data_IF_641277438729
#
_entry.id   IF_641277438729
#
_cell.length_a   1.000
_cell.length_b   1.000
_cell.length_c   1.000
_cell.angle_alpha   90.00
_cell.angle_beta   90.00
_cell.angle_gamma   90.00
#
_symmetry.space_group_name_H-M   'P 1'
#
loop_
_entity.id
_entity.type
_entity.pdbx_description
1 polymer ?
#
# COMPACT_ATOMS: atom_id res chain seq x y z
N UNK A 1 59.88 -1.10 45.51
CA UNK A 1 60.11 -2.43 44.75
C UNK A 1 58.55 -3.04 44.96
N UNK A 2 57.71 -3.07 43.63
CA UNK A 2 58.07 -2.70 42.50
C UNK A 2 56.68 -3.22 41.62
N UNK A 3 55.52 -2.28 41.51
CA UNK A 3 55.92 -1.37 40.56
C UNK A 3 56.24 -2.44 39.11
N UNK A 4 55.93 -4.37 39.09
CA UNK A 4 56.69 -4.54 38.14
C UNK A 4 54.99 -5.44 37.48
N UNK A 5 53.87 -5.07 37.71
CA UNK A 5 52.90 -6.16 37.57
C UNK A 5 51.71 -5.17 36.90
N UNK A 6 51.68 -4.08 36.55
CA UNK A 6 50.82 -3.21 36.10
C UNK A 6 51.51 -2.05 34.51
N UNK A 7 52.38 -2.89 34.56
CA UNK A 7 53.27 -2.39 33.28
C UNK A 7 53.17 -3.51 32.05
N UNK A 8 52.17 -4.57 31.82
CA UNK A 8 52.35 -5.78 31.11
C UNK A 8 50.92 -6.35 30.15
N UNK A 9 49.98 -5.22 30.84
CA UNK A 9 49.16 -5.16 29.74
C UNK A 9 48.17 -4.06 28.54
N UNK A 10 49.59 -3.19 28.43
CA UNK A 10 49.62 -1.93 28.19
C UNK A 10 50.22 -1.45 26.82
N UNK A 11 50.65 -2.64 26.30
CA UNK A 11 51.63 -2.99 24.64
C UNK A 11 50.90 -3.78 24.10
N UNK A 12 49.86 -3.83 23.60
CA UNK A 12 49.47 -4.38 22.47
C UNK A 12 48.64 -3.48 21.61
N UNK A 13 47.96 -2.37 22.23
CA UNK A 13 47.87 -0.87 21.34
C UNK A 13 49.16 -0.64 20.00
N UNK A 14 48.63 -0.67 19.09
CA UNK A 14 49.15 -0.64 17.80
C UNK A 14 49.60 -2.23 17.08
N UNK A 15 48.87 -1.98 15.77
CA UNK A 15 49.05 -2.96 14.66
C UNK A 15 47.53 -3.59 14.99
N UNK A 16 46.52 -3.52 14.96
CA UNK A 16 45.21 -3.80 13.71
C UNK A 16 44.76 -2.97 13.08
N UNK A 17 45.45 -2.89 11.69
CA UNK A 17 45.30 -2.19 10.35
C UNK A 17 43.90 -2.10 10.33
N UNK A 18 42.97 -1.01 10.17
CA UNK A 18 41.61 -0.38 10.05
C UNK A 18 42.10 -0.73 8.35
N UNK A 19 41.82 -2.07 8.09
CA UNK A 19 41.07 -1.97 6.02
C UNK A 19 39.97 -0.91 6.04
N UNK A 20 39.95 0.29 6.36
CA UNK A 20 38.97 0.94 5.98
C UNK A 20 38.97 0.71 4.40
N UNK A 21 37.27 0.67 4.26
CA UNK A 21 36.59 0.63 3.17
C UNK A 21 37.91 1.78 2.49
N UNK A 22 38.06 1.38 1.25
CA UNK A 22 37.94 3.10 0.13
C UNK A 22 37.30 3.18 -0.43
N UNK A 23 36.34 3.74 0.64
CA UNK A 23 35.14 5.23 -0.50
C UNK A 23 35.78 5.57 -1.95
N UNK A 24 35.95 4.74 -3.04
CA UNK A 24 35.94 5.88 -3.76
C UNK A 24 35.15 7.11 -3.80
N UNK A 25 35.67 8.06 -3.62
CA UNK A 25 35.11 9.58 -3.41
C UNK A 25 35.28 9.83 -4.44
N UNK A 26 33.71 9.90 -5.23
CA UNK A 26 33.64 10.43 -6.52
C UNK A 26 32.65 11.34 -6.03
N UNK A 27 33.36 12.61 -5.86
CA UNK A 27 33.05 14.30 -5.40
C UNK A 27 32.54 14.27 -6.39
N UNK A 28 31.56 13.95 -7.39
CA UNK A 28 30.31 14.93 -7.89
C UNK A 28 29.30 15.36 -6.66
N UNK A 29 29.19 16.50 -6.50
CA UNK A 29 28.15 16.82 -5.36
C UNK A 29 26.92 16.98 -6.16
N UNK A 30 26.52 15.65 -6.27
CA UNK A 30 24.81 14.78 -6.91
C UNK A 30 24.16 15.41 -6.13
N UNK A 31 23.02 16.63 -6.56
CA UNK A 31 22.40 17.63 -6.05
C UNK A 31 20.85 16.00 -5.35
N UNK A 32 21.16 16.04 -4.16
CA UNK A 32 19.92 14.99 -3.77
C UNK A 32 18.99 15.54 -2.85
N UNK A 33 17.46 15.31 -3.79
CA UNK A 33 16.61 16.23 -2.64
C UNK A 33 15.50 14.58 -2.33
N UNK A 34 15.91 14.50 -1.20
CA UNK A 34 14.93 13.43 -0.34
C UNK A 34 13.62 13.95 0.23
N UNK A 35 12.90 12.88 0.06
CA UNK A 35 11.45 13.57 0.31
C UNK A 35 11.36 14.12 1.59
N UNK A 36 10.63 15.39 1.31
CA UNK A 36 10.78 16.70 2.74
C UNK A 36 9.69 15.94 3.87
N UNK A 37 9.77 16.58 5.04
CA UNK A 37 8.86 15.94 5.84
C UNK A 37 7.24 16.77 6.01
N UNK A 38 7.41 17.55 5.24
CA UNK A 38 5.96 18.24 5.03
C UNK A 38 5.06 17.23 3.72
N UNK A 39 5.76 17.04 2.97
CA UNK A 39 4.97 15.48 2.03
C UNK A 39 4.98 14.17 2.69
N UNK A 40 5.51 14.31 3.62
CA UNK A 40 4.61 12.80 4.43
C UNK A 40 3.82 13.47 5.53
N UNK A 41 4.22 14.79 6.23
CA UNK A 41 2.81 14.82 6.76
C UNK A 41 1.79 15.01 5.52
N UNK A 42 1.44 15.48 4.69
CA UNK A 42 0.26 15.59 3.58
C UNK A 42 0.15 14.27 3.18
N UNK A 43 1.03 12.87 2.86
CA UNK A 43 0.45 11.55 2.54
C UNK A 43 -0.13 11.22 3.87
N UNK A 44 0.21 11.09 4.86
CA UNK A 44 -0.08 10.64 6.31
C UNK A 44 -1.45 11.06 6.97
N UNK A 45 -1.93 12.32 5.93
CA UNK A 45 -3.10 13.00 6.91
C UNK A 45 -4.47 12.54 5.30
N UNK A 46 -4.17 11.66 4.48
CA UNK A 46 -4.20 11.10 2.98
C UNK A 46 -4.84 9.85 3.17
N UNK A 47 -5.69 8.97 2.59
CA UNK A 47 -6.19 7.85 2.65
C UNK A 47 -4.73 7.13 1.34
N UNK A 48 -4.59 6.21 1.77
CA UNK A 48 -3.55 5.01 0.89
C UNK A 48 -3.84 5.46 -0.33
N UNK A 49 -2.64 5.97 -1.16
CA UNK A 49 -2.54 5.44 -2.25
C UNK A 49 -2.24 4.53 -3.30
N UNK A 50 -2.25 3.81 -4.46
CA UNK A 50 -1.70 2.80 -5.05
C UNK A 50 -0.73 2.31 -4.56
N UNK A 51 0.37 3.58 -4.81
CA UNK A 51 2.01 3.46 -4.35
C UNK A 51 2.33 3.48 -3.11
N UNK A 52 1.01 3.73 -2.21
CA UNK A 52 1.83 3.49 -0.86
C UNK A 52 2.75 3.03 -0.20
N UNK A 53 2.43 1.78 -0.03
CA UNK A 53 3.54 0.34 0.45
C UNK A 53 4.58 0.93 -0.09
N UNK A 54 5.13 0.92 -1.44
CA UNK A 54 6.14 1.20 -1.95
C UNK A 54 6.88 2.42 -1.62
N UNK A 55 6.22 3.73 -1.53
CA UNK A 55 6.59 5.28 -0.90
C UNK A 55 7.28 4.53 0.63
N UNK A 56 6.00 4.28 1.52
CA UNK A 56 6.60 3.83 2.68
C UNK A 56 7.97 3.14 2.73
N UNK A 57 8.03 1.71 1.81
CA UNK A 57 9.17 0.67 2.42
C UNK A 57 10.37 1.47 1.77
N UNK A 58 10.56 2.25 1.03
CA UNK A 58 11.84 3.64 0.14
C UNK A 58 12.02 4.04 1.86
N UNK A 59 10.98 4.61 2.01
CA UNK A 59 11.17 5.97 3.18
C UNK A 59 11.47 5.15 4.39
N UNK A 60 11.79 4.09 4.58
CA UNK A 60 12.13 2.88 5.74
C UNK A 60 10.83 3.36 6.91
N UNK A 61 9.50 3.63 6.68
CA UNK A 61 8.34 3.85 7.29
C UNK A 61 7.72 2.79 7.46
N UNK A 62 6.74 2.75 8.87
CA UNK A 62 5.88 1.81 8.89
C UNK A 62 4.94 2.12 7.75
N UNK A 63 4.58 1.01 7.43
CA UNK A 63 3.50 0.43 6.00
C UNK A 63 2.21 0.81 6.65
N UNK A 64 1.76 1.50 6.08
CA UNK A 64 0.08 1.69 6.21
C UNK A 64 -1.05 0.74 6.15
N UNK A 65 -1.67 1.09 7.11
CA UNK A 65 -2.84 -0.52 7.24
C UNK A 65 -4.08 -0.20 6.55
N UNK A 66 -3.90 0.96 6.27
CA UNK A 66 -5.32 0.79 4.81
C UNK A 66 -4.27 0.59 3.40
N UNK A 67 -3.27 0.77 3.07
CA UNK A 67 -2.74 0.47 2.03
C UNK A 67 -2.20 -1.28 2.11
N UNK A 68 -2.22 -1.78 3.02
CA UNK A 68 -1.97 -3.44 3.46
C UNK A 68 -3.39 -4.00 3.14
N UNK A 69 -4.55 -3.08 3.69
CA UNK A 69 -6.16 -3.86 3.49
C UNK A 69 -6.12 -4.23 2.08
N UNK A 70 -6.09 -2.51 1.85
CA UNK A 70 -5.90 -2.88 -0.44
C UNK A 70 -5.52 -3.59 -0.84
N UNK A 71 -4.06 -4.11 -0.50
CA UNK A 71 -3.34 -5.44 -1.31
C UNK A 71 -3.75 -6.66 -0.74
N UNK A 72 -4.01 -6.75 0.49
CA UNK A 72 -4.50 -8.01 0.76
C UNK A 72 -6.21 -8.48 0.07
N UNK A 73 -7.02 -6.86 -0.26
CA UNK A 73 -8.39 -7.32 -0.90
C UNK A 73 -7.79 -7.51 -2.09
N UNK A 74 -7.28 -7.46 -2.86
CA UNK A 74 -6.56 -7.46 -3.99
C UNK A 74 -6.19 -8.39 -4.45
N UNK A 75 -5.27 -9.29 -3.81
CA UNK A 75 -4.64 -10.64 -3.59
C UNK A 75 -5.74 -11.23 -3.36
N UNK A 76 -6.59 -11.17 -2.49
CA UNK A 76 -7.85 -12.49 -2.47
C UNK A 76 -8.57 -12.20 -3.66
N UNK A 77 -9.30 -11.21 -4.03
CA UNK A 77 -10.23 -10.92 -4.88
C UNK A 77 -9.27 -11.92 -6.60
N UNK A 78 -7.87 -11.42 -6.74
CA UNK A 78 -7.62 -11.89 -7.19
C UNK A 78 -7.34 -13.88 -7.33
N UNK A 79 -6.99 -14.25 -6.19
CA UNK A 79 -7.26 -15.62 -6.26
C UNK A 79 -8.29 -16.39 -6.48
N UNK A 80 -9.56 -15.65 -5.88
CA UNK A 80 -10.74 -15.78 -6.78
C UNK A 80 -11.25 -16.16 -7.63
N UNK A 81 -10.72 -15.26 -8.21
CA UNK A 81 -10.91 -15.44 -9.76
C UNK A 81 -10.11 -15.47 -11.03
N UNK A 82 -8.75 -16.04 -10.76
CA UNK A 82 -7.63 -16.59 -11.25
C UNK A 82 -7.06 -15.42 -11.67
N UNK A 83 -6.80 -14.09 -11.06
CA UNK A 83 -6.06 -12.79 -11.33
C UNK A 83 -6.21 -12.68 -13.24
N UNK A 84 -7.66 -12.31 -13.36
CA UNK A 84 -8.23 -11.77 -14.70
C UNK A 84 -7.57 -10.85 -15.27
N UNK A 85 -7.41 -9.44 -14.18
CA UNK A 85 -6.36 -8.57 -14.66
C UNK A 85 -5.18 -8.53 -13.95
N UNK A 86 -4.59 -8.37 -15.18
CA UNK A 86 -2.54 -8.99 -14.97
C UNK A 86 -2.31 -7.76 -14.44
N UNK A 87 -2.65 -6.33 -14.47
CA UNK A 87 -2.63 -5.29 -13.24
C UNK A 87 -2.25 -5.42 -12.14
N UNK A 88 -3.61 -5.97 -11.65
CA UNK A 88 -3.98 -6.28 -9.88
C UNK A 88 -2.73 -6.93 -9.71
N UNK A 89 -2.31 -8.49 -10.60
CA UNK A 89 -1.53 -9.43 -9.67
C UNK A 89 -0.26 -8.73 -10.33
N UNK A 90 0.50 -7.90 -11.17
CA UNK A 90 1.40 -7.43 -11.23
C UNK A 90 1.57 -6.47 -10.31
N UNK A 91 0.74 -4.88 -9.64
CA UNK A 91 1.15 -4.73 -8.70
C UNK A 91 0.77 -4.98 -7.01
N UNK A 92 0.09 -6.26 -6.94
CA UNK A 92 -0.26 -7.27 -6.24
C UNK A 92 1.62 -7.85 -5.44
N UNK A 93 2.07 -8.24 -6.74
CA UNK A 93 3.46 -9.01 -6.51
C UNK A 93 4.74 -7.79 -5.80
N UNK A 94 4.70 -6.46 -6.90
CA UNK A 94 5.68 -5.50 -6.26
C UNK A 94 5.40 -5.00 -4.78
N UNK A 95 4.09 -4.89 -4.48
CA UNK A 95 3.44 -4.66 -2.91
C UNK A 95 3.76 -5.66 -2.03
N UNK A 96 4.07 -7.67 -2.76
CA UNK A 96 4.39 -8.03 -1.82
C UNK A 96 6.17 -8.07 -1.54
N UNK A 97 6.28 -7.82 -2.91
CA UNK A 97 8.20 -7.74 -2.63
C UNK A 97 8.54 -6.62 -1.54
N UNK A 98 7.57 -4.88 -1.49
CA UNK A 98 7.97 -4.07 -1.25
C UNK A 98 7.68 -4.29 0.63
N UNK A 99 6.98 -5.51 0.95
CA UNK A 99 6.33 -5.94 2.54
C UNK A 99 7.86 -7.26 2.68
N UNK A 100 8.88 -7.40 1.94
CA UNK A 100 9.49 -8.49 2.32
C UNK A 100 8.67 -9.64 2.25
N UNK A 101 7.97 -9.83 1.27
CA UNK A 101 6.87 -11.58 1.43
C UNK A 101 7.15 -12.07 0.14
N UNK A 102 7.82 -12.95 -0.18
CA UNK A 102 7.85 -14.02 -1.42
C UNK A 102 6.77 -14.19 -2.10
N UNK A 103 6.33 -13.48 -3.15
CA UNK A 103 5.42 -13.86 -3.87
C UNK A 103 5.42 -14.73 -4.56
N UNK A 104 6.24 -15.55 -5.26
CA UNK A 104 6.45 -17.09 -5.66
C UNK A 104 5.95 -18.19 -4.58
N UNK A 105 5.51 -17.72 -3.54
CA UNK A 105 4.83 -18.78 -2.24
C UNK A 105 3.83 -17.99 -1.86
N UNK A 106 3.63 -16.95 -2.31
CA UNK A 106 2.44 -16.27 -1.74
C UNK A 106 0.99 -17.27 -1.48
N UNK A 107 0.66 -17.56 0.15
CA UNK A 107 -0.15 -18.55 0.54
C UNK A 107 -0.52 -19.78 -0.16
N UNK A 108 0.70 -20.33 -0.31
CA UNK A 108 0.85 -21.62 -1.32
C UNK A 108 0.23 -21.25 -3.04
N UNK A 109 0.09 -20.45 -3.35
CA UNK A 109 0.40 -20.01 -4.85
C UNK A 109 1.44 -19.28 -5.22
N UNK A 110 1.73 -19.42 -6.19
CA UNK A 110 3.13 -18.64 -7.09
C UNK A 110 2.35 -17.64 -8.14
N UNK A 111 2.54 -16.82 -7.60
CA UNK A 111 1.70 -15.55 -7.99
C UNK A 111 3.13 -14.87 -9.66
N UNK A 112 4.17 -15.37 -9.73
CA UNK A 112 5.02 -15.14 -10.83
C UNK A 112 4.75 -16.39 -11.64
N UNK A 113 4.51 -17.25 -11.53
CA UNK A 113 4.13 -18.56 -12.14
C UNK A 113 2.69 -18.08 -12.75
N UNK A 114 1.71 -17.65 -12.04
CA UNK A 114 0.45 -17.49 -12.94
C UNK A 114 0.88 -16.03 -13.49
N UNK A 115 1.32 -14.74 -13.29
CA UNK A 115 1.86 -14.04 -14.21
C UNK A 115 2.59 -14.03 -15.55
N UNK A 116 3.29 -15.33 -15.66
CA UNK A 116 4.39 -15.74 -16.63
C UNK A 116 3.40 -16.56 -17.83
N UNK A 117 2.22 -17.26 -17.62
CA UNK A 117 1.31 -18.07 -18.16
C UNK A 117 0.02 -16.86 -18.57
N UNK A 118 -0.49 -15.64 -17.79
CA UNK A 118 -1.16 -15.04 -17.97
C UNK A 118 -1.49 -14.58 -19.10
N UNK A 119 -2.81 -15.11 -19.98
CA UNK A 119 -3.11 -14.94 -21.12
C UNK A 119 -3.45 -13.94 -22.29
N UNK A 120 -4.04 -12.85 -21.20
CA UNK A 120 -3.94 -11.40 -21.81
C UNK A 120 -2.94 -10.51 -21.16
N UNK A 121 -1.97 -10.61 -20.90
CA UNK A 121 -1.14 -10.03 -20.40
C UNK A 121 -1.02 -8.22 -21.21
N UNK A 122 -1.23 -8.49 -22.62
CA UNK A 122 -0.73 -7.61 -23.66
C UNK A 122 -2.33 -6.89 -24.32
N UNK A 123 -3.53 -7.35 -23.38
CA UNK A 123 -4.69 -6.39 -23.72
C UNK A 123 -5.17 -5.28 -23.31
N UNK A 124 -4.09 -4.85 -22.22
CA UNK A 124 -4.84 -3.00 -21.77
C UNK A 124 -3.38 -2.69 -22.01
N UNK A 125 -2.32 -2.68 -23.20
CA UNK A 125 -1.52 -2.21 -23.61
C UNK A 125 0.11 -2.25 -22.74
N UNK A 126 0.78 -1.30 -22.85
CA UNK A 126 2.19 -1.65 -22.62
C UNK A 126 2.26 -1.30 -21.16
N UNK A 127 1.38 -0.81 -20.54
CA UNK A 127 1.25 -0.39 -19.45
C UNK A 127 1.69 -2.11 -18.29
N UNK A 128 0.76 -2.73 -18.65
CA UNK A 128 0.43 -4.28 -18.06
C UNK A 128 2.04 -4.94 -18.28
N UNK A 129 2.75 -4.44 -19.72
CA UNK A 129 3.98 -5.49 -20.23
C UNK A 129 5.50 -4.97 -19.47
N UNK A 130 5.47 -3.69 -19.00
CA UNK A 130 6.26 -2.79 -18.12
C UNK A 130 6.20 -3.37 -17.03
N UNK A 131 5.11 -3.09 -16.25
CA UNK A 131 4.42 -3.60 -14.90
C UNK A 131 4.94 -5.54 -15.05
N UNK A 132 4.75 -6.03 -15.88
CA UNK A 132 4.95 -7.55 -15.51
C UNK A 132 6.68 -7.63 -15.63
N UNK A 133 7.73 -6.83 -16.51
CA UNK A 133 9.11 -6.75 -16.04
C UNK A 133 9.60 -6.57 -15.22
N UNK A 134 9.15 -5.39 -14.58
CA UNK A 134 9.19 -4.67 -13.09
C UNK A 134 9.12 -5.27 -12.02
N UNK A 135 7.88 -6.27 -12.37
CA UNK A 135 7.57 -7.29 -11.28
C UNK A 135 8.61 -8.32 -10.82
N UNK A 136 9.00 -8.95 -12.45
CA UNK A 136 9.86 -9.76 -12.39
C UNK A 136 11.23 -9.35 -11.76
N UNK A 137 11.39 -8.20 -12.17
CA UNK A 137 12.83 -7.61 -11.66
C UNK A 137 13.06 -7.61 -10.48
N UNK A 138 11.94 -7.31 -9.90
CA UNK A 138 11.33 -6.75 -8.43
C UNK A 138 11.50 -7.85 -7.06
N UNK A 139 11.12 -9.14 -7.76
CA UNK A 139 11.01 -10.53 -7.07
C UNK A 139 12.25 -11.22 -7.46
N UNK A 140 13.07 -11.19 -8.15
CA UNK A 140 13.65 -11.42 -8.07
C UNK A 140 14.40 -13.36 -7.99
N UNK A 141 13.03 -13.87 -8.30
CA UNK A 141 12.91 -15.19 -8.31
C UNK A 141 13.17 -16.09 -9.84
N UNK A 142 13.73 -16.78 -9.87
CA UNK A 142 13.52 -17.60 -11.32
C UNK A 142 12.44 -17.98 -11.39
N UNK A 143 11.57 -17.84 -12.77
CA UNK A 143 10.73 -18.24 -13.88
C UNK A 143 11.58 -19.04 -15.21
N UNK A 144 10.73 -19.70 -15.64
CA UNK A 144 11.03 -20.59 -17.08
C UNK A 144 11.37 -19.64 -17.99
N UNK A 145 11.69 -19.91 -18.94
CA UNK A 145 12.17 -19.55 -20.04
C UNK A 145 11.34 -19.66 -20.97
N UNK A 146 11.06 -20.39 -21.30
CA UNK A 146 9.97 -21.10 -21.99
C UNK A 146 8.56 -20.44 -21.99
N UNK A 147 8.30 -19.72 -20.54
CA UNK A 147 7.03 -19.23 -20.14
C UNK A 147 6.63 -18.42 -21.41
N UNK A 148 5.10 -18.40 -21.57
CA UNK A 148 4.22 -17.43 -22.38
C UNK A 148 4.78 -15.79 -22.11
N UNK A 149 5.38 -15.28 -21.03
CA UNK A 149 5.06 -14.29 -20.62
C UNK A 149 6.59 -13.91 -19.74
N UNK A 150 7.37 -14.74 -20.14
CA UNK A 150 9.13 -14.94 -19.82
C UNK A 150 9.60 -13.26 -19.96
N UNK A 151 10.47 -13.24 -19.39
CA UNK A 151 11.60 -12.08 -19.83
C UNK A 151 11.79 -11.25 -20.56
N UNK A 152 12.47 -12.83 -21.80
CA UNK A 152 12.73 -12.34 -23.11
C UNK A 152 11.65 -11.59 -23.83
N UNK A 153 10.60 -12.68 -23.51
CA UNK A 153 9.48 -12.61 -24.39
C UNK A 153 8.70 -11.29 -24.36
N UNK A 154 8.63 -10.85 -23.41
CA UNK A 154 7.98 -9.18 -22.50
C UNK A 154 9.15 -8.33 -22.76
N UNK A 155 10.64 -8.49 -23.01
CA UNK A 155 11.65 -7.19 -23.75
C UNK A 155 11.03 -7.23 -25.16
N UNK A 156 11.18 -8.32 -25.76
CA UNK A 156 11.22 -8.15 -27.25
C UNK A 156 9.62 -7.90 -27.35
N UNK A 157 8.37 -8.02 -26.69
CA UNK A 157 7.36 -7.30 -27.05
C UNK A 157 7.35 -5.56 -26.62
N UNK A 158 7.82 -5.32 -25.76
CA UNK A 158 8.11 -3.83 -25.47
C UNK A 158 9.01 -3.37 -26.40
N UNK A 159 10.02 -3.75 -26.96
CA UNK A 159 10.82 -3.18 -28.03
C UNK A 159 10.32 -3.63 -29.63
N UNK A 160 9.34 -4.32 -30.02
CA UNK A 160 8.72 -4.11 -30.77
C UNK A 160 7.64 -3.79 -31.09
N UNK A 161 7.52 -3.10 -30.02
CA UNK A 161 5.92 -2.25 -29.70
C UNK A 161 6.74 -0.61 -29.74
N UNK A 162 8.04 -0.02 -30.03
CA UNK A 162 8.71 1.12 -29.99
C UNK A 162 7.98 1.41 -31.35
N UNK A 163 7.44 3.17 -31.39
CA UNK A 163 7.29 3.68 -32.74
C UNK A 163 8.77 4.03 -33.33
N UNK A 164 8.15 4.54 -34.83
CA UNK A 164 9.57 4.81 -35.47
C UNK A 164 10.67 6.63 -34.43
N UNK A 165 9.24 6.90 -34.54
CA UNK A 165 9.61 8.10 -33.93
C UNK A 165 10.15 8.30 -32.84
N UNK A 166 10.76 6.70 -31.84
CA UNK A 166 11.55 6.33 -30.66
C UNK A 166 10.71 6.38 -29.51
N UNK A 167 9.41 6.59 -29.19
CA UNK A 167 8.80 6.78 -28.02
C UNK A 167 7.39 5.37 -28.43
N UNK A 168 7.08 5.21 -27.15
CA UNK A 168 5.96 4.11 -27.01
C UNK A 168 4.56 4.59 -27.20
N UNK A 169 3.69 3.67 -27.40
CA UNK A 169 1.94 4.02 -26.80
C UNK A 169 1.77 3.71 -26.10
N UNK A 170 0.38 3.77 -25.13
CA UNK A 170 -0.84 3.01 -24.66
C UNK A 170 -0.86 1.34 -25.48
N UNK A 171 -1.08 1.91 -27.03
CA UNK A 171 -2.01 0.57 -27.13
C UNK A 171 -1.68 0.79 -28.99
N UNK A 172 -1.62 0.09 -29.52
CA UNK A 172 -1.71 0.22 -31.25
C UNK A 172 -2.02 0.81 -31.74
N UNK A 173 -2.10 1.81 -32.68
CA UNK A 173 -2.80 3.43 -33.23
C UNK A 173 -2.86 4.40 -32.43
N UNK A 174 -2.19 4.50 -31.40
CA UNK A 174 -2.65 5.88 -30.65
C UNK A 174 -0.77 6.73 -30.99
N UNK A 175 -0.96 7.56 -30.63
CA UNK A 175 0.67 8.20 -30.89
C UNK A 175 1.63 7.76 -29.45
N UNK A 176 2.44 7.98 -29.48
CA UNK A 176 3.55 7.91 -28.49
C UNK A 176 3.21 9.12 -27.45
N UNK A 177 3.71 8.50 -25.90
CA UNK A 177 2.80 9.08 -24.62
C UNK A 177 3.98 9.02 -23.76
N UNK A 178 4.42 9.81 -23.24
CA UNK A 178 5.34 10.60 -22.31
C UNK A 178 5.64 9.40 -20.92
N UNK A 179 4.48 9.24 -20.56
CA UNK A 179 4.48 8.08 -19.11
C UNK A 179 4.65 7.11 -19.48
N UNK A 180 4.11 6.15 -21.11
CA UNK A 180 4.04 4.85 -21.42
C UNK A 180 5.48 4.56 -21.77
N UNK A 181 6.16 6.05 -22.53
CA UNK A 181 7.82 5.90 -22.85
C UNK A 181 8.45 5.58 -21.90
N UNK A 182 8.08 6.50 -20.75
CA UNK A 182 9.26 6.61 -19.57
C UNK A 182 9.51 5.13 -18.43
N UNK A 183 7.94 4.51 -18.65
CA UNK A 183 7.65 3.25 -17.78
C UNK A 183 8.68 2.16 -18.55
N UNK A 184 8.18 1.88 -19.86
CA UNK A 184 8.94 1.29 -20.87
C UNK A 184 10.43 1.10 -20.65
N UNK A 185 10.98 2.49 -20.44
CA UNK A 185 12.19 2.17 -20.06
C UNK A 185 12.69 1.99 -18.71
N UNK A 186 11.90 2.25 -17.70
CA UNK A 186 12.30 1.96 -16.23
C UNK A 186 12.30 0.19 -16.38
N UNK A 187 11.35 -0.02 -17.17
CA UNK A 187 11.15 -1.63 -17.19
C UNK A 187 12.45 -1.99 -17.87
N UNK A 188 12.64 -1.73 -19.02
CA UNK A 188 13.83 -2.56 -20.15
C UNK A 188 15.37 -1.93 -19.35
N UNK A 189 15.41 -1.04 -18.28
CA UNK A 189 17.01 -0.86 -17.67
C UNK A 189 17.61 -2.20 -17.35
N UNK A 190 16.74 -3.14 -16.95
CA UNK A 190 17.55 -3.91 -16.18
C UNK A 190 18.32 -5.18 -17.24
N UNK A 191 17.79 -4.68 -18.46
CA UNK A 191 18.10 -5.17 -19.76
C UNK A 191 19.04 -4.52 -20.80
N UNK A 192 19.80 -3.20 -20.00
CA UNK A 192 20.29 -2.27 -21.03
C UNK A 192 21.79 -2.71 -21.72
N UNK A 193 21.94 -3.96 -21.54
CA UNK A 193 23.63 -4.54 -21.71
C UNK A 193 23.34 -5.40 -23.39
N UNK A 194 21.62 -5.78 -23.49
CA UNK A 194 21.25 -6.46 -24.30
C UNK A 194 21.22 -4.98 -25.85
N UNK A 195 21.98 -5.53 -27.02
CA UNK A 195 21.88 -4.74 -27.38
C UNK A 195 21.17 -4.22 -28.74
N UNK A 196 20.13 -4.94 -28.72
CA UNK A 196 18.72 -4.12 -29.16
C UNK A 196 18.04 -3.60 -28.44
N UNK A 197 17.87 -3.82 -26.85
CA UNK A 197 17.02 -3.21 -25.79
C UNK A 197 18.27 -1.98 -25.61
N UNK A 198 19.68 -1.44 -25.62
CA UNK A 198 20.00 -0.17 -25.67
C UNK A 198 19.63 0.05 -26.51
N UNK A 199 19.67 -0.23 -28.10
CA UNK A 199 19.54 0.92 -29.22
C UNK A 199 17.54 1.26 -29.34
N UNK A 200 16.99 0.83 -28.84
CA UNK A 200 16.10 0.80 -27.95
C UNK A 200 15.86 1.98 -27.04
N UNK A 201 16.32 1.62 -26.04
CA UNK A 201 16.44 2.91 -24.78
C UNK A 201 17.11 4.14 -25.46
N UNK A 202 17.98 4.57 -25.74
CA UNK A 202 18.22 5.71 -26.80
C UNK A 202 17.67 6.26 -27.40
N UNK A 203 17.06 5.56 -28.51
CA UNK A 203 15.73 6.28 -29.22
C UNK A 203 14.77 6.68 -28.26
N UNK A 204 14.20 6.11 -27.38
CA UNK A 204 13.35 6.50 -26.41
C UNK A 204 13.51 7.85 -25.08
N UNK A 205 15.09 7.44 -25.19
CA UNK A 205 15.42 8.98 -24.46
C UNK A 205 15.88 9.71 -25.43
N UNK A 206 16.03 9.66 -26.83
CA UNK A 206 16.31 11.22 -27.23
C UNK A 206 14.69 11.46 -27.71
N UNK A 207 13.48 10.33 -27.99
CA UNK A 207 12.17 11.38 -28.04
C UNK A 207 11.87 12.02 -27.03
N UNK A 208 11.79 11.68 -25.25
CA UNK A 208 11.31 12.03 -24.70
C UNK A 208 12.67 13.41 -24.19
N UNK A 209 13.55 13.44 -24.67
CA UNK A 209 13.91 14.77 -24.91
C UNK A 209 13.55 15.88 -25.45
N UNK A 210 13.10 15.60 -26.59
CA UNK A 210 12.26 16.78 -27.82
C UNK A 210 10.71 16.63 -27.35
N UNK A 211 9.82 15.67 -26.20
CA UNK A 211 8.70 15.81 -25.33
C UNK A 211 9.07 17.08 -24.47
N UNK A 212 10.26 17.21 -23.90
CA UNK A 212 10.18 18.56 -22.78
C UNK A 212 9.99 19.56 -22.94
N UNK A 213 9.39 20.23 -22.51
CA UNK A 213 8.73 21.71 -22.31
C UNK A 213 10.05 22.51 -21.79
N UNK A 214 10.08 24.04 -22.44
CA UNK A 214 11.47 25.09 -21.92
C UNK A 214 11.25 25.04 -20.43
N UNK A 215 10.08 25.01 -19.66
CA UNK A 215 10.21 24.82 -18.23
C UNK A 215 10.78 23.66 -17.58
N UNK A 216 11.20 22.60 -18.30
CA UNK A 216 11.83 21.61 -18.16
C UNK A 216 10.70 20.40 -17.84
N UNK A 217 9.15 20.71 -17.84
CA UNK A 217 7.96 20.10 -17.26
C UNK A 217 7.65 18.89 -18.76
N UNK A 218 6.74 17.92 -18.20
CA UNK A 218 6.20 16.81 -19.32
C UNK A 218 4.75 17.11 -19.38
N UNK A 219 3.99 17.39 -20.79
CA UNK A 219 2.84 17.29 -20.79
C UNK A 219 2.28 16.18 -20.64
N UNK A 220 0.82 15.90 -20.35
CA UNK A 220 -0.11 15.07 -20.38
C UNK A 220 -1.42 15.26 -19.52
N UNK A 221 -2.80 15.09 -20.22
CA UNK A 221 -3.77 14.97 -19.71
C UNK A 221 -4.29 16.98 -19.99
N UNK A 222 -3.69 17.15 -21.03
CA UNK A 222 -4.17 18.76 -21.42
C UNK A 222 -2.81 19.82 -20.78
N UNK A 223 -1.88 19.22 -20.03
CA UNK A 223 -1.27 20.64 -19.53
C UNK A 223 0.08 19.85 -18.73
N UNK A 224 0.95 20.51 -18.20
CA UNK A 224 2.50 20.33 -17.54
C UNK A 224 1.74 19.06 -16.55
N UNK A 225 2.37 17.87 -16.27
CA UNK A 225 2.15 17.71 -15.78
C UNK A 225 3.30 16.62 -14.50
N UNK A 226 2.54 16.47 -13.24
CA UNK A 226 3.66 15.46 -12.36
C UNK A 226 4.25 14.02 -13.01
N UNK A 227 2.75 13.27 -12.63
CA UNK A 227 3.39 11.99 -13.29
C UNK A 227 4.22 11.87 -14.42
N UNK A 228 4.09 12.46 -15.60
CA UNK A 228 4.73 12.75 -16.35
C UNK A 228 6.36 12.99 -15.98
N UNK A 229 6.67 14.29 -15.52
CA UNK A 229 7.84 14.22 -15.31
C UNK A 229 8.18 13.46 -14.42
N UNK A 230 7.82 12.91 -13.10
CA UNK A 230 8.08 12.25 -12.33
C UNK A 230 8.56 10.84 -13.03
N UNK A 231 8.35 10.13 -14.14
CA UNK A 231 8.13 8.93 -14.72
C UNK A 231 9.06 9.45 -15.67
N UNK A 232 9.74 9.82 -16.76
CA UNK A 232 10.75 11.04 -16.75
C UNK A 232 12.10 10.92 -16.08
N UNK A 233 11.98 11.34 -14.92
CA UNK A 233 13.27 11.28 -13.92
C UNK A 233 13.09 10.20 -12.91
N UNK A 234 12.46 9.02 -12.76
CA UNK A 234 12.64 8.06 -12.84
C UNK A 234 13.00 7.20 -13.82
N UNK A 235 12.82 7.17 -15.11
CA UNK A 235 13.71 6.76 -16.10
C UNK A 235 15.11 7.00 -16.22
N UNK A 236 15.62 8.16 -16.35
CA UNK A 236 16.67 8.40 -16.55
C UNK A 236 17.70 8.19 -14.68
N UNK A 237 17.14 8.24 -14.32
CA UNK A 237 17.88 7.60 -13.21
C UNK A 237 18.14 6.32 -12.49
N UNK A 238 16.95 5.44 -12.91
CA UNK A 238 17.21 4.40 -13.09
C UNK A 238 18.23 3.68 -14.20
N UNK A 239 18.59 4.48 -15.14
CA UNK A 239 19.67 4.49 -16.46
C UNK A 239 21.16 4.33 -15.60
N UNK A 240 21.10 5.38 -14.53
CA UNK A 240 21.93 6.22 -13.98
C UNK A 240 22.45 7.75 -15.44
N UNK A 241 21.19 7.78 -15.27
CA UNK A 241 22.28 9.03 -16.28
C UNK A 241 21.77 10.36 -15.51
N UNK A 242 22.75 11.55 -15.38
CA UNK A 242 23.10 12.49 -14.24
C UNK A 242 21.87 13.44 -14.41
N UNK A 243 21.44 13.97 -13.66
CA UNK A 243 20.71 15.49 -13.47
C UNK A 243 21.10 16.56 -14.55
N UNK A 244 22.14 16.59 -14.79
CA UNK A 244 23.34 17.40 -15.49
C UNK A 244 22.98 17.14 -17.01
N UNK A 245 22.78 15.98 -17.29
CA UNK A 245 22.54 15.52 -18.60
C UNK A 245 21.87 16.16 -19.59
N UNK A 246 22.60 17.46 -20.87
CA UNK A 246 22.03 18.03 -21.79
C UNK A 246 20.84 18.17 -22.61
N UNK A 247 20.48 16.77 -22.65
CA UNK A 247 19.10 16.18 -22.97
C UNK A 247 18.40 16.84 -22.61
N UNK A 248 18.31 16.86 -20.82
CA UNK A 248 17.04 17.08 -19.95
C UNK A 248 17.22 18.18 -19.25
N UNK A 249 18.64 18.85 -19.16
CA UNK A 249 18.79 20.66 -18.83
C UNK A 249 17.97 20.92 -19.80
N UNK A 250 17.08 22.21 -19.43
CA UNK A 250 15.79 23.47 -20.35
C UNK A 250 16.58 24.83 -19.36
N UNK A 251 15.61 25.62 -20.49
CA UNK A 251 15.78 27.25 -19.27
C UNK A 251 15.06 27.35 -18.24
N UNK A 252 14.22 26.14 -17.58
CA UNK A 252 13.46 26.06 -16.56
C UNK A 252 14.25 24.97 -15.57
N UNK A 253 15.50 24.87 -15.54
CA UNK A 253 16.35 23.48 -15.10
C UNK A 253 16.53 22.24 -15.32
N UNK A 254 17.19 21.56 -14.63
CA UNK A 254 16.83 20.34 -14.65
C UNK A 254 15.70 19.76 -14.23
N UNK A 255 15.21 18.38 -14.46
CA UNK A 255 14.09 17.63 -14.41
C UNK A 255 13.92 17.39 -12.74
N UNK A 256 14.45 17.85 -11.67
CA UNK A 256 14.10 17.68 -10.42
C UNK A 256 13.64 19.06 -10.25
N UNK A 257 14.10 20.24 -10.56
CA UNK A 257 13.63 21.64 -10.40
C UNK A 257 12.42 21.35 -11.09
N UNK A 258 12.14 20.93 -12.33
CA UNK A 258 10.23 20.43 -12.71
C UNK A 258 9.75 19.75 -12.20
N UNK A 259 9.58 18.86 -11.46
CA UNK A 259 9.01 18.10 -10.83
C UNK A 259 8.84 18.89 -9.76
N UNK A 260 9.35 19.66 -8.67
CA UNK A 260 9.18 20.58 -7.68
C UNK A 260 8.39 22.08 -8.19
N UNK A 261 8.15 22.31 -8.90
CA UNK A 261 6.88 23.10 -9.59
C UNK A 261 5.66 22.45 -9.22
N UNK A 262 5.41 21.20 -9.42
CA UNK A 262 4.05 20.85 -9.22
C UNK A 262 4.18 20.58 -7.14
N UNK A 263 4.86 20.53 -6.50
CA UNK A 263 4.78 21.02 -4.80
C UNK A 263 4.18 22.06 -4.61
N UNK A 264 2.92 22.28 -3.95
CA UNK A 264 2.28 23.01 -3.09
C UNK A 264 2.90 23.08 -2.17
N UNK A 265 2.51 24.72 -1.31
CA UNK A 265 2.32 25.09 0.18
C UNK A 265 2.68 24.00 1.40
N UNK A 266 1.69 23.18 0.49
CA UNK A 266 0.61 21.94 2.10
C UNK A 266 1.86 20.88 1.96
N UNK A 267 3.19 21.05 1.27
CA UNK A 267 3.91 19.76 0.80
C UNK A 267 3.69 18.83 -0.04
N UNK A 268 2.43 18.40 -0.53
CA UNK A 268 2.10 17.45 -1.59
C UNK A 268 1.64 17.96 -2.89
N UNK A 269 2.06 17.17 -3.62
CA UNK A 269 2.01 17.93 -5.46
C UNK A 269 0.73 17.27 -5.90
N UNK A 270 0.70 18.57 -6.90
CA UNK A 270 -0.70 18.63 -7.57
C UNK A 270 -0.53 17.56 -9.37
N UNK A 271 -1.53 17.03 -9.50
CA UNK A 271 -1.60 16.64 -10.95
C UNK A 271 -1.44 17.14 -12.12
N UNK A 272 -1.65 18.11 -12.18
CA UNK A 272 -1.36 19.32 -13.31
C UNK A 272 -1.04 20.92 -12.44
N UNK A 273 -0.40 21.28 -12.77
CA UNK A 273 0.55 22.46 -12.22
C UNK A 273 -1.00 23.52 -11.58
N UNK A 274 -0.71 23.91 -10.47
CA UNK A 274 -1.60 24.84 -10.34
C UNK A 274 -3.05 24.35 -9.68
N UNK A 275 -3.26 23.41 -9.39
CA UNK A 275 -4.37 22.29 -8.74
C UNK A 275 -3.64 22.16 -7.50
N UNK A 276 -4.88 21.50 -6.91
CA UNK A 276 -4.90 20.95 -5.69
C UNK A 276 -3.71 19.94 -5.25
N UNK A 277 -2.89 19.73 -4.56
CA UNK A 277 -2.64 18.33 -3.94
C UNK A 277 -3.16 17.24 -4.10
N UNK A 278 -2.87 15.93 -4.75
CA UNK A 278 -3.32 14.99 -4.97
C UNK A 278 -1.92 13.77 -4.38
N UNK A 279 -2.92 12.75 -3.57
CA UNK A 279 -1.68 11.68 -3.37
C UNK A 279 -1.20 10.66 -4.31
N UNK A 280 -1.62 10.83 -5.80
CA UNK A 280 -1.28 9.96 -6.86
C UNK A 280 -0.04 10.85 -7.36
N UNK A 281 -0.37 12.18 -7.32
CA UNK A 281 1.07 12.86 -7.80
C UNK A 281 1.86 13.12 -6.70
N UNK A 282 1.60 13.49 -5.45
CA UNK A 282 2.56 12.91 -4.35
C UNK A 282 3.21 11.35 -4.21
N UNK A 283 2.66 10.53 -4.46
CA UNK A 283 3.30 9.11 -4.74
C UNK A 283 4.45 9.54 -5.97
N UNK A 284 4.28 9.56 -7.17
CA UNK A 284 4.69 9.76 -8.24
C UNK A 284 5.82 10.57 -8.14
N UNK A 285 5.68 11.96 -7.56
CA UNK A 285 6.77 12.51 -7.03
C UNK A 285 7.97 11.91 -6.15
N UNK A 286 7.46 10.96 -5.17
CA UNK A 286 8.36 10.67 -4.15
C UNK A 286 9.10 9.74 -4.85
N UNK A 287 8.34 8.59 -5.54
CA UNK A 287 8.88 7.63 -6.50
C UNK A 287 10.15 8.27 -7.13
N UNK A 288 10.13 9.26 -7.86
CA UNK A 288 10.84 9.75 -8.45
C UNK A 288 12.73 10.44 -7.96
N UNK A 289 11.96 10.85 -6.55
CA UNK A 289 12.65 11.48 -5.85
C UNK A 289 14.07 10.67 -5.08
N UNK A 290 13.46 8.96 -5.23
CA UNK A 290 14.07 7.92 -4.72
C UNK A 290 14.70 7.45 -5.33
N UNK A 291 14.37 7.67 -6.41
CA UNK A 291 15.41 6.99 -8.04
C UNK A 291 16.08 8.15 -8.23
N UNK A 292 16.13 9.51 -7.97
CA UNK A 292 17.32 10.30 -8.33
C UNK A 292 18.17 10.07 -6.98
N UNK A 293 17.58 9.78 -5.85
CA UNK A 293 18.75 9.74 -4.72
C UNK A 293 19.61 8.64 -4.68
N UNK A 294 19.22 7.77 -5.06
CA UNK A 294 19.57 5.80 -5.28
C UNK A 294 20.27 5.79 -7.08
N UNK A 295 19.72 6.18 -7.90
CA UNK A 295 20.18 5.50 -9.28
C UNK A 295 19.43 4.70 -9.56
N UNK A 296 18.36 3.72 -8.20
CA UNK A 296 17.98 2.67 -8.63
C UNK A 296 16.46 2.70 -9.29
N UNK A 297 16.22 1.73 -10.08
CA UNK A 297 14.65 1.84 -10.09
C UNK A 297 13.32 1.18 -8.43
N UNK A 298 12.65 2.40 -8.22
CA UNK A 298 11.90 2.18 -6.98
C UNK A 298 10.90 1.36 -6.87
N UNK A 299 10.96 0.40 -7.71
CA UNK A 299 10.30 -1.17 -7.69
C UNK A 299 11.23 -2.47 -7.02
N UNK A 300 12.69 -2.63 -7.34
CA UNK A 300 13.57 -3.11 -6.89
C UNK A 300 13.28 -3.60 -5.44
N UNK A 301 13.31 -5.05 -5.07
CA UNK A 301 13.34 -5.85 -3.51
C UNK A 301 13.90 -4.50 -2.65
N UNK A 302 13.41 -4.06 -1.52
CA UNK A 302 13.76 -3.00 -0.42
C UNK A 302 15.66 -3.61 0.09
N UNK A 303 15.95 -4.72 -0.11
CA UNK A 303 17.23 -5.50 -0.14
C UNK A 303 18.43 -4.75 -0.85
N UNK A 304 17.89 -4.30 -2.19
CA UNK A 304 19.02 -3.72 -3.24
C UNK A 304 18.81 -2.29 -3.33
N UNK A 305 18.46 -1.39 -2.36
CA UNK A 305 18.77 -0.07 -1.70
C UNK A 305 19.53 0.19 -0.57
N UNK A 306 20.57 0.76 -0.72
CA UNK A 306 21.86 1.04 0.29
C UNK A 306 21.25 1.33 1.95
N UNK A 307 21.39 0.78 2.81
CA UNK A 307 20.80 1.55 3.99
C UNK A 307 19.65 0.79 4.57
N UNK A 308 18.97 0.24 3.89
CA UNK A 308 17.57 -0.24 4.05
C UNK A 308 17.61 -1.43 5.38
N UNK A 309 17.18 -0.77 6.27
CA UNK A 309 16.44 -1.81 7.40
C UNK A 309 15.70 -2.46 7.25
N UNK A 310 15.32 -3.66 7.34
CA UNK A 310 13.96 -4.43 7.45
C UNK A 310 13.46 -4.09 8.50
N UNK A 311 12.36 -3.45 8.38
CA UNK A 311 11.48 -3.25 9.13
C UNK A 311 10.73 -4.86 10.19
N UNK A 312 11.37 -5.18 11.67
CA UNK A 312 11.28 -6.06 12.03
C UNK A 312 9.76 -7.10 11.82
N UNK A 313 9.67 -8.05 11.21
CA UNK A 313 8.21 -9.02 10.49
C UNK A 313 7.54 -8.69 11.78
N UNK A 314 6.77 -8.55 11.67
CA UNK A 314 5.35 -8.34 12.48
C UNK A 314 5.07 -9.40 12.85
N UNK A 315 5.42 -10.58 12.44
CA UNK A 315 5.46 -11.92 12.71
C UNK A 315 6.14 -12.15 14.52
N UNK A 316 5.87 -11.25 15.08
CA UNK A 316 6.10 -11.40 16.55
C UNK A 316 5.88 -10.20 17.43
N UNK A 317 4.95 -9.37 17.77
CA UNK A 317 4.51 -9.17 18.76
C UNK A 317 3.61 -10.45 19.05
N UNK A 318 4.23 -11.12 19.55
CA UNK A 318 3.96 -12.07 20.02
C UNK A 318 2.52 -12.66 20.33
N UNK A 319 1.56 -13.01 19.81
CA UNK A 319 0.46 -13.64 20.64
C UNK A 319 0.31 -14.23 21.87
N UNK A 320 1.78 -14.56 22.36
CA UNK A 320 1.57 -14.83 23.87
C UNK A 320 1.80 -13.26 24.70
N UNK A 321 2.57 -12.49 23.94
CA UNK A 321 2.69 -11.05 24.81
C UNK A 321 0.92 -11.02 24.69
N UNK A 322 0.50 -10.48 23.64
CA UNK A 322 -0.66 -10.27 23.96
C UNK A 322 -1.96 -10.81 24.94
N UNK A 323 -1.38 -12.08 24.89
CA UNK A 323 -2.23 -12.96 25.67
C UNK A 323 -1.57 -13.02 26.79
N UNK A 324 -0.43 -12.49 27.21
CA UNK A 324 -0.36 -11.89 28.77
C UNK A 324 -0.50 -11.05 29.22
N UNK A 325 -0.83 -9.41 28.28
CA UNK A 325 -1.49 -8.70 28.34
C UNK A 325 -2.74 -8.46 28.66
N UNK A 326 -3.23 -9.37 28.56
CA UNK A 326 -5.00 -10.21 28.39
C UNK A 326 -5.01 -10.63 29.55
N UNK A 327 -4.11 -11.56 30.06
CA UNK A 327 -4.02 -12.73 31.40
C UNK A 327 -3.99 -11.56 32.78
N UNK A 328 -3.24 -10.85 32.28
CA UNK A 328 -2.47 -10.04 33.28
C UNK A 328 -4.01 -9.25 33.73
N UNK A 329 -4.46 -8.34 32.84
CA UNK A 329 -5.32 -7.42 32.76
C UNK A 329 -6.93 -8.09 33.53
N UNK A 330 -7.21 -9.57 32.96
CA UNK A 330 -8.04 -10.41 33.68
C UNK A 330 -7.87 -10.61 35.50
N UNK A 331 -6.72 -11.41 35.75
CA UNK A 331 -6.20 -11.33 36.92
C UNK A 331 -6.19 -10.21 37.80
N UNK A 332 -6.06 -8.81 37.11
CA UNK A 332 -6.12 -7.45 37.98
C UNK A 332 -7.45 -7.29 38.23
N UNK A 333 -8.47 -7.31 36.81
CA UNK A 333 -9.84 -7.73 37.32
C UNK A 333 -10.32 -8.21 38.33
N UNK A 334 -10.39 -10.04 38.33
CA UNK A 334 -10.32 -10.44 39.74
C UNK A 334 -9.61 -9.89 40.83
N UNK A 335 -8.96 -9.62 41.07
CA UNK A 335 -7.97 -8.68 42.61
C UNK A 335 -8.93 -7.66 42.72
N UNK A 336 -9.61 -6.63 41.71
CA UNK A 336 -10.05 -5.99 42.28
C UNK A 336 -11.69 -6.38 42.75
N UNK A 337 -12.34 -7.21 41.91
CA UNK A 337 -13.72 -8.14 42.21
C UNK A 337 -13.52 -8.46 44.08
N UNK A 338 -12.57 -9.35 44.48
CA UNK A 338 -12.02 -9.53 45.42
C UNK A 338 -11.89 -8.75 46.75
N UNK A 339 -10.80 -7.64 46.56
CA UNK A 339 -10.87 -6.57 47.04
C UNK A 339 -12.20 -6.04 47.28
N UNK A 340 -13.06 -5.43 46.67
CA UNK A 340 -14.36 -5.45 46.78
C UNK A 340 -15.43 -6.69 47.73
N UNK A 341 -14.85 -7.69 47.94
CA UNK A 341 -16.25 -8.87 48.45
C UNK A 341 -15.16 -8.28 50.02
N UNK A 342 -13.73 -8.07 50.09
CA UNK A 342 -13.39 -8.09 50.98
C UNK A 342 -13.99 -6.44 52.15
N UNK A 343 -13.87 -5.81 51.28
CA UNK A 343 -14.56 -4.22 51.34
C UNK A 343 -15.92 -4.30 51.98
N UNK A 344 -16.73 -4.85 51.36
CA UNK A 344 -17.90 -5.11 51.79
C UNK A 344 -18.46 -5.98 52.95
N UNK A 345 -17.41 -7.33 53.12
CA UNK A 345 -17.39 -8.03 54.59
C UNK A 345 -16.84 -7.13 55.77
N UNK A 346 -15.79 -6.40 55.53
CA UNK A 346 -15.21 -5.03 56.37
C UNK A 346 -15.82 -4.39 56.69
N UNK A 347 -16.32 -3.54 55.80
CA UNK A 347 -17.62 -2.51 56.15
C UNK A 347 -18.78 -3.37 56.62
N UNK A 348 -19.12 -4.43 56.16
CA UNK A 348 -20.14 -5.24 57.42
C UNK A 348 -19.40 -5.66 58.82
N UNK A 349 -18.94 -5.92 59.33
CA UNK A 349 -17.87 -6.12 60.29
C UNK A 349 -17.80 -4.69 61.22
N UNK A 350 -17.55 -3.68 60.64
CA UNK A 350 -17.10 -2.18 60.78
C UNK A 350 -18.09 -1.70 61.71
N UNK A 351 -19.74 -1.90 60.55
CA UNK A 351 -20.43 -1.14 61.29
C UNK A 351 -21.94 -1.86 61.22
N UNK A 352 -21.67 -3.38 61.55
CA UNK A 352 -22.08 -4.13 62.50
C UNK A 352 -22.64 -4.14 63.83
N UNK A 353 -21.34 -3.16 64.24
CA UNK A 353 -21.91 -2.48 65.80
C UNK A 353 -22.42 -1.48 66.32
N UNK A 354 -22.81 -0.47 65.02
CA UNK A 354 -23.53 0.51 64.92
C UNK A 354 -24.69 0.79 64.31
N UNK A 355 -25.47 0.76 65.72
CA UNK A 355 -27.06 0.93 64.91
C UNK A 355 -27.34 2.03 64.54
N UNK A 356 -27.57 1.94 63.26
CA UNK A 356 -28.13 3.27 62.53
C UNK A 356 -29.43 3.65 62.96
N UNK A 357 -29.43 5.18 63.36
CA UNK A 357 -30.70 5.57 64.22
C UNK A 357 -32.11 5.60 63.79
N UNK A 358 -32.01 4.87 62.49
CA UNK A 358 -33.31 5.33 61.50
C UNK A 358 -34.20 4.78 61.14
N UNK A 359 -34.19 3.21 61.92
CA UNK A 359 -35.09 1.85 62.09
C UNK A 359 -35.16 1.36 63.50
N UNK A 360 -36.16 2.01 64.25
CA UNK A 360 -36.29 1.73 65.89
C UNK A 360 -36.67 -0.03 66.20
N UNK A 361 -36.15 -0.30 67.06
CA UNK A 361 -36.45 -2.19 67.22
C UNK A 361 -37.80 -2.10 67.48
N UNK A 362 -37.58 -3.48 66.23
CA UNK A 362 -39.53 -4.09 66.04
C UNK A 362 -39.83 -4.60 67.64
N UNK A 363 -39.35 -4.67 68.73
CA UNK A 363 -39.77 -5.52 69.96
C UNK A 363 -40.25 -5.06 71.11
N UNK A 364 -40.49 -3.29 70.87
CA UNK A 364 -40.84 -2.27 71.71
C UNK A 364 -41.66 -1.26 71.56
N UNK A 365 -42.50 -1.84 70.85
CA UNK A 365 -44.42 -1.59 71.34
C UNK A 365 -45.07 -2.74 71.59
N UNK A 366 -45.33 -3.59 72.79
CA UNK A 366 -46.18 -4.27 73.44
C UNK A 366 -46.22 -3.72 74.93
N UNK A 367 -46.83 -2.41 75.16
CA UNK A 367 -47.44 -1.82 76.18
C UNK A 367 -47.86 -0.21 76.20
N UNK A 368 -49.15 -0.38 75.60
CA UNK A 368 -50.14 0.66 75.73
C UNK A 368 -51.94 0.49 75.32
N UNK A 369 -52.80 0.88 75.57
CA UNK A 369 -53.86 -0.16 75.38
C UNK A 369 -54.70 0.63 75.13
N UNK A 370 -54.68 1.40 74.17
CA UNK A 370 -56.23 1.99 73.78
C UNK A 370 -55.66 2.37 71.89
N UNK A 371 -56.49 1.43 71.26
CA UNK A 371 -57.21 1.71 69.96
C UNK A 371 -57.94 0.30 69.48
N UNK A 372 -58.79 0.08 69.99
CA UNK A 372 -60.42 -0.40 69.86
C UNK A 372 -61.40 0.32 69.87
N UNK A 373 -61.62 -0.23 68.53
CA UNK A 373 -62.67 0.16 67.18
C UNK A 373 -63.10 0.55 66.14
N UNK A 374 -62.80 -0.38 65.06
CA UNK A 374 -63.91 -0.34 63.92
C UNK A 374 -63.62 -1.50 62.69
N UNK A 375 -63.89 -2.20 62.76
CA UNK A 375 -64.24 -3.18 61.96
C UNK A 375 -64.77 -2.78 60.18
N UNK A 376 -64.45 -2.87 59.10
CA UNK A 376 -65.06 -3.82 58.54
C UNK A 376 -64.48 -5.00 57.89
N UNK A 377 -64.58 -5.72 57.50
CA UNK A 377 -63.83 -7.24 56.81
C UNK A 377 -63.68 -7.36 55.15
N UNK A 378 -62.98 -8.56 54.69
CA UNK A 378 -62.23 -8.45 53.87
C UNK A 378 -63.04 -8.88 52.21
N UNK A 379 -62.75 -9.25 51.17
CA UNK A 379 -62.99 -10.01 49.74
C UNK A 379 -61.63 -10.88 49.61
N UNK A 380 -62.15 -12.06 49.28
CA UNK A 380 -61.45 -13.03 48.74
C UNK A 380 -60.63 -13.21 47.97
N UNK A 381 -59.47 -13.87 47.93
CA UNK A 381 -57.65 -14.20 46.76
C UNK A 381 -58.66 -14.84 45.31
N UNK A 382 -57.64 -14.26 44.60
CA UNK A 382 -57.67 -14.80 43.07
C UNK A 382 -56.37 -15.28 42.16
N UNK A 383 -55.61 -16.34 41.79
CA UNK A 383 -54.93 -16.93 41.50
C UNK A 383 -54.76 -16.40 40.16
N UNK A 384 -53.82 -15.97 39.57
CA UNK A 384 -53.71 -16.05 37.39
C UNK A 384 -52.39 -16.69 37.68
N UNK A 385 -52.31 -17.22 36.55
CA UNK A 385 -51.16 -18.60 36.40
C UNK A 385 -49.47 -17.32 35.44
N UNK A 386 -48.66 -18.14 35.82
CA UNK A 386 -47.46 -17.27 35.01
C UNK A 386 -47.24 -18.14 33.43
N UNK A 387 -47.09 -16.91 32.61
CA UNK A 387 -47.45 -17.14 31.15
C UNK A 387 -46.17 -16.48 30.50
N UNK A 388 -45.33 -17.50 30.35
CA UNK A 388 -44.26 -17.42 29.41
C UNK A 388 -44.20 -17.12 28.40
N UNK A 389 -43.49 -15.77 28.16
CA UNK A 389 -43.28 -15.23 26.59
C UNK A 389 -42.93 -16.02 25.50
N UNK A 390 -43.06 -16.89 24.51
CA UNK A 390 -42.86 -17.49 23.49
C UNK A 390 -42.43 -16.04 22.51
N UNK A 391 -41.91 -15.61 22.20
CA UNK A 391 -41.40 -15.16 20.95
C UNK A 391 -41.66 -15.87 19.57
N UNK A 392 -42.64 -15.61 19.29
CA UNK A 392 -42.99 -16.36 17.62
C UNK A 392 -42.11 -15.31 16.78
N UNK A 393 -41.45 -15.97 16.16
CA UNK A 393 -40.60 -15.17 14.60
C UNK A 393 -41.84 -16.16 13.82
N UNK A 394 -42.41 -14.97 12.84
CA UNK A 394 -43.22 -15.84 11.59
C UNK A 394 -41.89 -15.91 10.54
N UNK A 395 -41.57 -16.98 10.11
CA UNK A 395 -40.85 -17.66 9.01
C UNK A 395 -42.41 -17.79 8.10
N UNK A 396 -42.47 -16.50 6.78
CA UNK A 396 -43.04 -16.76 5.79
C UNK A 396 -42.18 -15.91 5.02
N UNK A 397 -41.35 -16.73 4.24
CA UNK A 397 -40.95 -16.63 3.05
C UNK A 397 -41.52 -16.31 1.87
N UNK A 398 -42.01 -14.99 1.50
CA UNK A 398 -42.83 -14.76 0.18
C UNK A 398 -41.73 -14.91 -1.00
N UNK A 399 -41.83 -16.35 -1.75
CA UNK A 399 -40.82 -16.29 -3.12
C UNK A 399 -41.40 -15.00 -3.95
N UNK A 400 -40.44 -14.42 -4.24
CA UNK A 400 -40.86 -13.54 -5.28
C UNK A 400 -40.88 -14.19 -6.55
N UNK A 401 -42.22 -14.00 -7.03
CA UNK A 401 -42.98 -14.58 -8.59
C UNK A 401 -41.57 -13.79 -9.69
N UNK A 402 -41.12 -14.72 -10.54
CA UNK A 402 -39.96 -14.70 -11.36
C UNK A 402 -40.70 -14.22 -12.50
N UNK A 403 -42.04 -14.36 -12.72
CA UNK A 403 -42.96 -14.56 -14.00
C UNK A 403 -43.61 -12.93 -14.52
N UNK A 404 -43.11 -11.78 -13.82
CA UNK A 404 -43.46 -10.55 -13.91
C UNK A 404 -42.18 -9.66 -14.17
N UNK A 405 -40.55 -9.69 -14.63
CA UNK A 405 -40.15 -8.55 -14.79
C UNK A 405 -40.22 -7.86 -15.79
N UNK A 406 -40.68 -6.73 -16.33
CA UNK A 406 -40.85 -6.44 -17.66
C UNK A 406 -39.48 -6.20 -18.44
N UNK A 407 -39.56 -7.13 -19.66
CA UNK A 407 -38.29 -7.57 -20.30
C UNK A 407 -37.67 -5.77 -20.79
N UNK A 408 -36.63 -5.68 -20.14
CA UNK A 408 -36.17 -4.48 -20.63
C UNK A 408 -35.74 -4.34 -21.98
N UNK A 409 -36.19 -3.60 -23.17
CA UNK A 409 -35.43 -3.66 -24.05
C UNK A 409 -33.81 -3.26 -24.13
N UNK A 410 -33.64 -3.82 -25.00
CA UNK A 410 -31.45 -3.66 -25.49
C UNK A 410 -31.32 -2.23 -26.12
N UNK A 411 -30.67 -1.54 -25.21
CA UNK A 411 -30.60 -0.17 -26.22
C UNK A 411 -30.03 -0.68 -27.54
N UNK A 412 -30.15 -0.02 -28.41
CA UNK A 412 -29.18 0.01 -29.73
C UNK A 412 -30.13 -0.96 -31.07
N UNK A 413 -30.72 -0.62 -32.26
CA UNK A 413 -31.02 -0.65 -33.21
C UNK A 413 -30.18 -1.53 -34.48
N UNK A 414 -30.40 -3.03 -34.57
CA UNK A 414 -29.50 -3.55 -35.92
C UNK A 414 -30.32 -3.07 -36.64
N UNK A 415 -29.39 -2.21 -37.41
CA UNK A 415 -30.15 -2.22 -38.74
C UNK A 415 -28.99 -2.80 -39.93
N UNK A 416 -28.49 -3.74 -40.71
CA UNK A 416 -28.13 -4.44 -41.76
C UNK A 416 -28.86 -4.42 -42.46
N UNK A 417 -29.38 -3.69 -43.71
CA UNK A 417 -30.05 -3.61 -45.00
C UNK A 417 -28.69 -4.26 -45.87
N UNK A 418 -29.07 -5.09 -46.64
CA UNK A 418 -27.91 -5.32 -47.50
C UNK A 418 -28.05 -4.45 -49.06
N UNK A 419 -27.05 -3.30 -48.82
CA UNK A 419 -27.19 -2.59 -50.37
C UNK A 419 -26.52 -3.30 -51.85
N UNK A 420 -27.87 -4.21 -52.15
CA UNK A 420 -27.53 -4.33 -53.79
C UNK A 420 -27.54 -3.30 -54.40
N UNK A 421 -26.47 -3.00 -55.14
CA UNK A 421 -26.94 -2.16 -56.39
C UNK A 421 -25.55 -1.91 -57.17
N UNK A 422 -25.53 -3.44 -58.00
CA UNK A 422 -24.59 -3.09 -59.53
C UNK A 422 -25.91 -2.28 -59.86
N UNK A 423 -25.50 -1.54 -60.83
CA UNK A 423 -25.34 -1.93 -62.60
C UNK A 423 -24.41 -0.75 -63.60
N UNK A 424 -24.32 -1.23 -64.85
CA UNK A 424 -23.89 -2.61 -65.74
C UNK A 424 -22.67 -2.19 -66.43
N UNK A 425 -22.80 -3.38 -67.47
CA UNK A 425 -21.88 -3.76 -68.55
C UNK A 425 -20.03 -4.10 -68.29
#
# INVERSE_FOLDING_TARGET
>A
MLKQLCALVLSFSVLLGTALPVQAQDNQDHRVSPVAGQTWEYLNNQPAGQWSITVCSLGQREIREDAKARLYTMLETGRSNGFRKAHDLELSILALVKLGQDPSAYQKTNLLSTLSSHENLYEDGLENASLALMAYTAAESPIFESARNSIPSVTDYLVSSQQRSGGFAPTAGRDPDVIVTADAITALAPQKDVSYVSSSLERALSWLSEQQNPDGTFNAQGGANCRATAAVLTAISTLGIPLEDARFVKEGGDLLDALFRFQNTDGGFSMLMGEPSSVEATEYAALALYADQTGLSPHLSPSCYPGYAPSEPEQKRSAVMSYLQFLVGFLGMLAIIYALLLLTTWIGKKWGDRRIPFFGNPYDLESSPEAQTARPAQPPIEEVPMETMEIHIPMQAELPDFDTIPEMEPPYPSEIEPDEKTPPV
#
